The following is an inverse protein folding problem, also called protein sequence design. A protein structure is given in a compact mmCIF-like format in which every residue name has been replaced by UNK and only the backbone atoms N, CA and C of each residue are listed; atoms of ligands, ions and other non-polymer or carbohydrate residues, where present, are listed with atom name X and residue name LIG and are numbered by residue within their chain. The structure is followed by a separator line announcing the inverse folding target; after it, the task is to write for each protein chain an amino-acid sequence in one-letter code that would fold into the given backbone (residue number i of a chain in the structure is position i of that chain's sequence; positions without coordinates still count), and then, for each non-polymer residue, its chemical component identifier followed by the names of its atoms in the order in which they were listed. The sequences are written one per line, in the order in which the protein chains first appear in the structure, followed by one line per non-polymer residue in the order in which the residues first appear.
data_IF_957163091646
#
_entry.id   IF_957163091646
#
_cell.length_a   1.000
_cell.length_b   1.000
_cell.length_c   1.000
_cell.angle_alpha   90.00
_cell.angle_beta   90.00
_cell.angle_gamma   90.00
#
_symmetry.space_group_name_H-M   'P 1'
#
loop_
_entity.id
_entity.type
_entity.pdbx_description
1 polymer ?
#
# COMPACT_ATOMS: atom_id res chain seq x y z
N UNK A 1 -21.39 -7.13 11.32
CA UNK A 1 -21.57 -8.60 10.57
C UNK A 1 -20.68 -9.02 11.02
N UNK A 2 -21.36 -10.03 11.82
CA UNK A 2 -20.85 -11.47 12.12
C UNK A 2 -19.80 -12.63 11.18
N UNK A 3 -19.55 -12.76 11.50
CA UNK A 3 -18.73 -13.60 10.83
C UNK A 3 -18.56 -15.44 11.81
N UNK A 4 -18.72 -16.42 12.44
CA UNK A 4 -18.46 -17.28 13.01
C UNK A 4 -17.77 -18.90 11.84
N UNK A 5 -17.07 -19.22 12.54
CA UNK A 5 -16.23 -20.48 12.41
C UNK A 5 -15.52 -21.25 13.08
N UNK A 6 -15.53 -22.34 13.50
CA UNK A 6 -16.38 -23.71 12.76
C UNK A 6 -15.26 -24.60 13.46
N UNK A 7 -16.50 -25.58 14.02
CA UNK A 7 -16.38 -26.97 14.78
C UNK A 7 -15.70 -28.25 14.13
N UNK A 8 -14.38 -28.20 14.25
CA UNK A 8 -13.99 -29.60 13.72
C UNK A 8 -13.96 -30.65 14.55
N UNK A 9 -14.81 -31.74 14.44
CA UNK A 9 -15.08 -33.43 15.19
C UNK A 9 -13.94 -34.20 14.57
N UNK A 10 -13.34 -34.77 15.77
CA UNK A 10 -12.83 -36.19 15.32
C UNK A 10 -13.48 -37.36 15.94
N UNK A 11 -13.51 -38.33 14.90
CA UNK A 11 -14.26 -39.12 14.70
C UNK A 11 -13.51 -40.51 15.21
N UNK A 12 -15.11 -41.94 16.16
CA UNK A 12 -14.71 -42.26 17.03
C UNK A 12 -14.57 -44.06 15.94
N UNK A 13 -13.36 -44.66 15.00
CA UNK A 13 -14.02 -45.67 14.21
C UNK A 13 -13.94 -46.80 15.20
N UNK A 14 -15.40 -47.29 15.08
CA UNK A 14 -14.91 -48.51 15.71
C UNK A 14 -15.20 -49.97 14.25
N UNK A 15 -14.95 -51.06 15.31
CA UNK A 15 -14.34 -52.29 14.72
C UNK A 15 -15.25 -53.49 15.61
N UNK A 16 -16.38 -54.01 14.84
CA UNK A 16 -17.45 -55.18 14.83
C UNK A 16 -16.37 -56.45 14.89
N UNK A 17 -17.35 -57.46 15.90
CA UNK A 17 -17.14 -59.26 15.50
C UNK A 17 -18.07 -59.63 16.07
N UNK A 18 -18.84 -60.56 16.12
CA UNK A 18 -20.26 -61.22 16.19
C UNK A 18 -20.13 -62.56 16.53
N UNK A 19 -21.01 -62.66 18.00
CA UNK A 19 -21.49 -64.08 17.98
C UNK A 19 -21.34 -65.25 17.27
N UNK A 20 -21.05 -66.25 18.97
CA UNK A 20 -21.44 -67.91 19.12
C UNK A 20 -21.87 -68.09 19.95
N UNK A 21 -23.53 -68.59 20.16
CA UNK A 21 -23.54 -69.46 21.14
C UNK A 21 -23.98 -70.85 20.80
N UNK A 22 -23.56 -71.53 21.71
CA UNK A 22 -23.91 -72.73 22.46
C UNK A 22 -24.16 -73.75 23.49
N UNK A 23 -25.56 -73.80 24.06
CA UNK A 23 -25.69 -74.53 25.27
C UNK A 23 -25.33 -75.75 25.09
N UNK A 24 -25.23 -76.12 26.30
CA UNK A 24 -25.02 -77.67 27.09
C UNK A 24 -25.44 -77.85 28.27
N UNK A 25 -26.95 -78.08 29.04
CA UNK A 25 -27.49 -78.96 30.13
C UNK A 25 -26.56 -79.97 30.37
N UNK A 26 -26.27 -79.78 31.85
CA UNK A 26 -26.11 -80.82 32.94
C UNK A 26 -26.00 -80.70 34.08
N UNK A 27 -27.28 -81.33 34.74
CA UNK A 27 -27.74 -80.93 35.94
C UNK A 27 -27.04 -82.00 36.58
N UNK A 28 -26.57 -81.44 38.05
CA UNK A 28 -26.06 -82.49 39.30
C UNK A 28 -25.60 -81.56 40.00
N UNK A 29 -27.02 -81.67 41.61
CA UNK A 29 -27.16 -81.17 42.89
C UNK A 29 -25.82 -81.75 43.63
N UNK A 30 -25.31 -80.44 44.44
CA UNK A 30 -24.85 -80.92 45.89
C UNK A 30 -24.16 -79.77 46.46
N UNK A 31 -23.58 -79.58 47.81
CA UNK A 31 -24.42 -78.52 48.69
C UNK A 31 -24.45 -77.26 48.83
N UNK A 32 -24.88 -76.47 49.28
CA UNK A 32 -24.85 -74.84 50.30
C UNK A 32 -23.52 -75.62 51.57
N UNK A 33 -22.79 -74.75 51.57
CA UNK A 33 -21.90 -74.17 52.60
C UNK A 33 -21.10 -73.26 52.18
N UNK A 34 -20.47 -72.18 52.56
CA UNK A 34 -19.10 -71.94 52.59
C UNK A 34 -17.65 -71.58 51.51
N UNK A 35 -18.38 -70.91 50.81
CA UNK A 35 -17.52 -70.21 49.62
C UNK A 35 -17.96 -68.68 49.04
N UNK A 36 -18.39 -68.06 49.87
CA UNK A 36 -18.98 -66.45 48.92
C UNK A 36 -17.60 -65.55 49.45
N UNK A 37 -16.91 -65.61 50.27
CA UNK A 37 -15.78 -64.34 50.96
C UNK A 37 -14.78 -64.05 49.86
N UNK A 38 -14.53 -65.42 49.14
CA UNK A 38 -12.65 -65.71 48.73
C UNK A 38 -12.92 -65.02 47.14
N UNK A 39 -14.28 -64.80 46.43
CA UNK A 39 -14.11 -64.70 44.98
C UNK A 39 -14.68 -62.87 44.94
N UNK A 40 -15.49 -62.82 46.04
CA UNK A 40 -15.73 -61.68 46.17
C UNK A 40 -14.60 -60.59 46.71
N UNK A 41 -13.45 -60.90 47.36
CA UNK A 41 -12.39 -60.21 48.21
C UNK A 41 -11.34 -59.80 46.90
N UNK A 42 -11.47 -61.19 46.04
CA UNK A 42 -10.54 -60.80 44.87
C UNK A 42 -10.79 -60.09 43.67
N UNK A 43 -12.40 -60.03 43.82
CA UNK A 43 -12.98 -59.18 42.94
C UNK A 43 -13.05 -58.30 43.14
N UNK A 44 -12.89 -57.11 44.50
CA UNK A 44 -12.61 -56.12 45.19
C UNK A 44 -11.19 -56.01 44.81
N UNK A 45 -9.91 -56.56 44.95
CA UNK A 45 -8.40 -56.23 44.83
C UNK A 45 -8.60 -56.23 43.59
N UNK A 46 -8.85 -56.88 42.11
CA UNK A 46 -9.18 -56.45 41.09
C UNK A 46 -9.48 -55.12 40.25
N UNK A 47 -10.52 -54.78 41.31
CA UNK A 47 -11.09 -53.59 41.11
C UNK A 47 -10.27 -52.44 41.79
N UNK A 48 -9.65 -52.33 42.77
CA UNK A 48 -8.72 -51.17 43.45
C UNK A 48 -7.42 -51.28 42.17
N UNK A 49 -6.87 -52.52 41.96
CA UNK A 49 -5.54 -53.10 40.93
C UNK A 49 -6.00 -51.95 39.26
N UNK A 50 -7.25 -52.13 39.16
CA UNK A 50 -7.65 -51.25 37.84
C UNK A 50 -7.82 -50.06 38.29
N UNK A 51 -8.56 -49.23 39.22
CA UNK A 51 -8.23 -47.92 39.52
C UNK A 51 -7.04 -47.34 39.70
N UNK A 52 -5.88 -47.96 40.58
CA UNK A 52 -4.59 -47.74 40.82
C UNK A 52 -4.04 -47.61 39.25
N UNK A 53 -4.42 -48.70 38.45
CA UNK A 53 -3.82 -48.11 36.73
C UNK A 53 -4.61 -47.45 36.69
N UNK A 54 -5.68 -46.90 36.53
CA UNK A 54 -5.95 -45.95 35.87
C UNK A 54 -5.97 -44.91 36.61
N UNK A 55 -5.88 -44.33 37.10
CA UNK A 55 -5.36 -43.11 38.14
C UNK A 55 -3.91 -42.64 38.02
N UNK A 56 -2.80 -43.36 37.78
CA UNK A 56 -1.48 -43.64 37.00
C UNK A 56 -1.47 -43.46 35.70
N UNK A 57 -2.44 -44.02 34.84
CA UNK A 57 -2.38 -43.54 33.65
C UNK A 57 -3.16 -41.85 33.37
N UNK A 58 -3.96 -41.64 34.46
CA UNK A 58 -4.69 -40.12 34.01
C UNK A 58 -3.29 -39.34 34.53
N UNK A 59 -2.81 -39.53 35.52
CA UNK A 59 -1.57 -38.94 35.71
C UNK A 59 -0.32 -38.64 35.02
N UNK A 60 -0.50 -39.89 34.45
CA UNK A 60 0.63 -40.39 32.98
C UNK A 60 0.28 -38.31 31.82
N UNK A 61 -1.23 -39.31 31.74
CA UNK A 61 -1.44 -38.37 30.47
C UNK A 61 -1.78 -36.89 30.68
N UNK A 62 -2.26 -36.52 31.96
CA UNK A 62 -1.44 -34.94 32.59
C UNK A 62 -0.54 -34.35 32.15
N UNK A 63 0.38 -35.57 32.66
CA UNK A 63 2.34 -34.92 32.53
C UNK A 63 2.34 -34.49 30.80
N UNK A 64 1.92 -35.26 30.31
CA UNK A 64 2.48 -35.52 28.76
C UNK A 64 1.75 -34.09 28.05
N UNK A 65 0.56 -34.00 29.02
CA UNK A 65 -0.40 -32.93 28.11
C UNK A 65 0.49 -31.55 28.83
N UNK A 66 1.01 -31.53 29.75
CA UNK A 66 1.44 -29.99 30.78
C UNK A 66 3.08 -29.99 29.64
N UNK A 67 3.90 -31.17 29.57
CA UNK A 67 5.08 -30.89 28.56
C UNK A 67 4.85 -30.64 27.20
N UNK A 68 3.78 -31.07 26.44
CA UNK A 68 3.53 -30.59 25.35
C UNK A 68 3.46 -29.38 24.96
N UNK A 69 2.12 -28.64 26.61
CA UNK A 69 2.10 -27.27 26.16
C UNK A 69 2.89 -26.48 26.18
N UNK A 70 3.91 -26.70 27.28
CA UNK A 70 4.97 -26.12 27.57
C UNK A 70 6.22 -26.18 26.47
N UNK A 71 6.37 -27.59 26.08
CA UNK A 71 7.09 -27.28 24.72
C UNK A 71 6.51 -26.37 23.58
N UNK A 72 5.43 -26.50 23.54
CA UNK A 72 4.67 -25.38 22.56
C UNK A 72 4.79 -23.90 22.92
N UNK A 73 4.92 -23.72 23.93
CA UNK A 73 4.87 -22.06 24.60
C UNK A 73 6.38 -21.88 24.08
N UNK A 74 7.21 -22.47 24.71
CA UNK A 74 8.42 -22.14 24.29
C UNK A 74 9.32 -22.19 22.89
N UNK A 75 8.40 -23.20 21.97
CA UNK A 75 8.37 -23.20 20.65
C UNK A 75 7.92 -22.03 19.81
N UNK A 76 6.72 -21.25 20.18
CA UNK A 76 6.17 -20.13 20.30
C UNK A 76 7.21 -18.73 20.60
N UNK A 77 7.25 -18.44 22.34
CA UNK A 77 7.93 -17.63 22.18
C UNK A 77 9.71 -17.35 21.46
N UNK A 78 10.32 -18.93 21.14
CA UNK A 78 11.36 -18.76 20.17
C UNK A 78 11.08 -18.21 18.70
N UNK A 79 10.14 -18.66 18.50
CA UNK A 79 9.17 -18.25 17.12
C UNK A 79 8.59 -15.92 17.13
N UNK A 80 8.33 -16.08 18.06
CA UNK A 80 8.19 -14.33 18.53
C UNK A 80 9.73 -13.80 18.35
N UNK A 81 10.70 -14.06 19.22
CA UNK A 81 12.23 -13.76 19.61
C UNK A 81 12.66 -13.68 18.22
N UNK A 82 12.92 -14.56 17.19
CA UNK A 82 13.20 -14.51 15.87
C UNK A 82 12.19 -13.80 14.98
N UNK A 83 11.14 -13.40 15.25
CA UNK A 83 10.41 -12.52 14.44
C UNK A 83 10.99 -11.08 15.02
N UNK A 84 11.05 -10.97 16.27
CA UNK A 84 11.15 -9.62 16.61
C UNK A 84 12.52 -9.18 16.53
N UNK A 85 14.07 -10.06 16.27
CA UNK A 85 14.70 -10.42 16.01
C UNK A 85 14.96 -9.47 14.47
N UNK A 86 14.44 -10.07 13.64
CA UNK A 86 14.25 -9.78 12.37
C UNK A 86 13.75 -8.57 11.75
N UNK A 87 12.37 -8.15 12.59
CA UNK A 87 11.85 -6.80 12.63
C UNK A 87 12.70 -5.67 13.16
N UNK A 88 13.57 -5.67 14.07
CA UNK A 88 14.46 -4.79 14.68
C UNK A 88 15.41 -4.81 13.54
N UNK A 89 15.87 -5.48 12.68
CA UNK A 89 16.83 -5.12 11.37
C UNK A 89 16.25 -5.13 10.08
N UNK A 90 15.39 -5.58 9.72
CA UNK A 90 14.51 -5.11 8.46
C UNK A 90 13.61 -4.10 8.73
N UNK A 91 13.08 -3.57 9.09
CA UNK A 91 11.85 -2.56 9.76
C UNK A 91 13.09 -1.42 9.46
N UNK A 92 14.30 -1.06 9.70
CA UNK A 92 14.99 0.14 10.04
C UNK A 92 15.71 0.16 8.46
N UNK A 93 16.12 -0.96 8.09
CA UNK A 93 16.98 -1.12 6.81
C UNK A 93 15.55 -0.45 5.47
N UNK A 94 14.67 -0.98 5.50
CA UNK A 94 13.69 -0.18 4.66
C UNK A 94 13.16 0.72 4.83
N UNK A 95 12.87 1.40 6.42
CA UNK A 95 13.28 2.90 6.24
C UNK A 95 13.75 3.76 5.92
N UNK A 96 15.49 3.13 6.22
CA UNK A 96 16.73 3.89 5.16
C UNK A 96 16.27 3.66 4.16
N UNK A 97 16.04 2.45 3.18
CA UNK A 97 16.40 2.53 2.09
C UNK A 97 14.89 3.69 1.38
N UNK A 98 14.07 3.58 1.93
CA UNK A 98 12.76 4.69 1.45
C UNK A 98 13.24 6.22 1.91
N UNK A 99 14.37 6.75 3.18
CA UNK A 99 15.01 7.75 3.18
C UNK A 99 15.61 8.15 2.13
N UNK A 100 16.56 7.21 1.33
CA UNK A 100 17.82 7.45 0.48
C UNK A 100 16.97 7.46 -0.83
N UNK A 101 15.97 6.72 -1.24
CA UNK A 101 15.19 6.75 -2.72
C UNK A 101 14.10 8.62 -2.57
N UNK A 102 13.98 8.33 -1.00
CA UNK A 102 12.97 9.97 -1.20
C UNK A 102 14.46 11.09 -1.56
N UNK A 103 15.49 11.22 -1.02
CA UNK A 103 16.60 12.16 -0.89
C UNK A 103 17.11 12.40 -2.40
N UNK A 104 17.43 10.78 -3.48
CA UNK A 104 17.54 10.91 -4.73
C UNK A 104 17.04 11.27 -5.35
N UNK A 105 15.46 10.85 -5.40
CA UNK A 105 14.57 11.99 -5.91
C UNK A 105 14.31 13.18 -5.98
N UNK A 106 14.70 13.76 -4.96
CA UNK A 106 14.72 15.35 -4.62
C UNK A 106 16.03 15.94 -5.16
N UNK A 107 17.50 15.31 -5.11
CA UNK A 107 18.62 15.33 -5.93
C UNK A 107 18.24 15.66 -7.53
N UNK A 108 17.67 14.28 -8.06
CA UNK A 108 17.38 14.11 -9.26
C UNK A 108 16.22 15.67 -9.87
N UNK A 109 15.11 15.75 -9.17
CA UNK A 109 14.38 17.07 -9.48
C UNK A 109 15.15 18.52 -9.23
N UNK A 110 15.75 18.60 -8.54
CA UNK A 110 16.47 19.74 -8.33
C UNK A 110 17.49 19.64 -9.38
N UNK A 111 18.06 18.75 -9.99
CA UNK A 111 19.37 18.62 -11.04
C UNK A 111 18.71 19.20 -12.43
N UNK A 112 17.05 18.52 -12.64
CA UNK A 112 16.34 18.25 -13.71
C UNK A 112 16.13 19.83 -13.65
N UNK A 113 15.59 20.59 -12.59
CA UNK A 113 14.97 21.51 -12.27
C UNK A 113 15.97 23.00 -12.61
N UNK A 114 17.40 22.36 -12.36
CA UNK A 114 18.53 23.77 -12.26
C UNK A 114 18.80 23.33 -13.87
N UNK A 115 18.91 22.05 -14.75
CA UNK A 115 18.72 21.89 -16.21
C UNK A 115 17.77 23.03 -16.92
N UNK A 116 16.43 22.33 -16.49
CA UNK A 116 15.33 23.16 -17.33
C UNK A 116 15.61 24.86 -16.98
N UNK A 117 16.22 25.17 -16.06
CA UNK A 117 16.49 26.68 -15.85
C UNK A 117 17.29 27.58 -16.73
N UNK A 118 18.45 26.63 -16.90
CA UNK A 118 19.75 26.84 -17.49
C UNK A 118 19.27 27.01 -18.97
N UNK A 119 18.85 25.91 -19.68
CA UNK A 119 18.25 25.54 -20.80
C UNK A 119 17.36 26.06 -21.50
N UNK A 120 15.81 26.54 -20.73
CA UNK A 120 14.76 26.74 -21.23
C UNK A 120 14.43 27.84 -20.92
N UNK A 121 14.33 28.26 -19.34
CA UNK A 121 14.19 29.58 -18.36
C UNK A 121 15.11 30.64 -19.24
N UNK A 122 16.38 30.66 -18.82
CA UNK A 122 17.05 31.92 -19.35
C UNK A 122 17.35 32.04 -20.80
N UNK A 123 16.95 31.18 -21.61
CA UNK A 123 17.41 31.26 -22.83
C UNK A 123 16.04 32.00 -23.47
N UNK A 124 14.78 31.94 -22.69
CA UNK A 124 13.44 32.61 -22.87
C UNK A 124 13.71 34.08 -22.62
N UNK A 125 14.11 33.99 -21.27
CA UNK A 125 14.07 35.41 -20.34
C UNK A 125 15.12 35.95 -21.48
N UNK A 126 16.43 35.87 -21.75
CA UNK A 126 17.59 36.58 -21.99
C UNK A 126 17.02 37.17 -23.88
N UNK A 127 15.60 36.28 -24.30
CA UNK A 127 15.56 36.65 -25.73
C UNK A 127 14.35 37.83 -25.31
N UNK A 128 13.91 37.21 -24.34
CA UNK A 128 12.39 38.64 -23.74
C UNK A 128 12.84 39.79 -23.44
N UNK A 129 14.23 39.96 -22.49
CA UNK A 129 15.07 41.21 -21.71
C UNK A 129 15.57 41.71 -23.20
N UNK A 130 16.24 41.01 -23.98
CA UNK A 130 17.22 41.77 -25.22
C UNK A 130 15.91 42.35 -25.78
N UNK A 131 15.00 42.05 -26.48
CA UNK A 131 13.80 42.76 -27.08
C UNK A 131 12.74 43.94 -26.45
N UNK A 132 13.06 43.71 -24.92
CA UNK A 132 12.62 44.72 -23.98
C UNK A 132 13.37 45.99 -23.88
N UNK A 133 14.68 45.27 -23.93
CA UNK A 133 15.78 46.48 -23.51
C UNK A 133 16.08 46.99 -25.16
N UNK A 134 15.59 46.57 -26.18
CA UNK A 134 15.58 47.18 -27.73
C UNK A 134 14.52 48.49 -27.52
N UNK A 135 13.54 48.10 -27.59
CA UNK A 135 12.59 48.62 -27.46
C UNK A 135 12.01 49.73 -26.60
N UNK A 136 12.86 49.48 -25.42
CA UNK A 136 12.90 50.90 -24.41
C UNK A 136 14.37 51.92 -24.96
N UNK A 137 15.19 51.62 -25.66
CA UNK A 137 16.80 52.35 -26.13
C UNK A 137 16.09 52.87 -27.37
N UNK A 138 15.18 52.14 -28.06
CA UNK A 138 14.65 53.30 -29.50
C UNK A 138 13.55 53.93 -29.16
N UNK A 139 12.87 53.55 -28.24
CA UNK A 139 11.41 54.78 -27.56
C UNK A 139 10.25 54.23 -28.46
N UNK A 140 10.34 52.94 -28.63
CA UNK A 140 9.17 52.72 -29.59
C UNK A 140 8.28 52.17 -28.76
N UNK A 141 8.57 51.68 -27.67
CA UNK A 141 7.16 51.43 -26.38
C UNK A 141 6.21 52.72 -26.49
N UNK A 142 7.01 53.71 -26.21
CA UNK A 142 6.27 54.86 -25.90
C UNK A 142 5.95 55.46 -26.99
N UNK A 143 6.27 55.34 -28.43
CA UNK A 143 5.45 55.80 -29.57
C UNK A 143 4.59 55.10 -29.42
N UNK A 144 4.40 53.57 -29.38
CA UNK A 144 3.00 52.52 -29.70
C UNK A 144 1.81 52.98 -28.80
N UNK A 145 2.63 52.93 -27.17
CA UNK A 145 1.76 53.86 -26.42
C UNK A 145 1.08 54.75 -26.76
N UNK A 146 1.64 55.67 -27.25
CA UNK A 146 1.37 56.97 -27.48
C UNK A 146 0.05 57.01 -28.69
N UNK A 147 0.44 56.27 -29.82
CA UNK A 147 -0.68 55.55 -31.18
C UNK A 147 -1.96 55.09 -30.72
N UNK A 148 -1.51 53.83 -30.13
CA UNK A 148 -3.09 53.15 -29.69
C UNK A 148 -3.48 54.33 -28.52
N UNK A 149 -2.86 54.72 -27.94
CA UNK A 149 -4.37 56.17 -27.16
C UNK A 149 -4.63 57.03 -27.92
N UNK A 150 -3.98 57.68 -29.13
CA UNK A 150 -4.49 58.76 -29.68
C UNK A 150 -5.73 57.96 -30.92
N UNK A 151 -5.13 56.70 -31.12
CA UNK A 151 -6.39 55.89 -31.84
C UNK A 151 -7.84 55.62 -31.32
N UNK A 152 -7.94 55.16 -29.89
CA UNK A 152 -8.57 55.43 -28.79
C UNK A 152 -9.43 56.48 -29.27
N UNK A 153 -8.63 57.78 -28.62
CA UNK A 153 -9.28 59.04 -28.36
C UNK A 153 -10.29 59.21 -29.55
N UNK A 154 -9.27 59.15 -30.85
CA UNK A 154 -9.81 59.29 -32.27
C UNK A 154 -11.28 58.43 -32.40
N UNK A 155 -11.42 57.45 -31.95
CA UNK A 155 -12.63 56.30 -31.86
C UNK A 155 -13.72 56.83 -31.06
N UNK A 156 -12.81 56.98 -30.19
CA UNK A 156 -14.19 57.46 -28.82
C UNK A 156 -14.79 58.97 -29.25
N UNK A 157 -14.08 59.98 -30.64
CA UNK A 157 -14.64 61.58 -30.81
C UNK A 157 -15.36 61.46 -31.59
N UNK A 158 -15.26 60.17 -32.87
CA UNK A 158 -15.99 59.86 -33.82
C UNK A 158 -17.88 59.16 -33.33
N UNK A 159 -17.96 58.48 -32.28
CA UNK A 159 -19.07 58.10 -31.76
C UNK A 159 -19.92 58.88 -31.24
N UNK A 160 -20.73 59.87 -31.22
CA UNK A 160 -21.74 60.36 -30.10
C UNK A 160 -22.06 59.76 -29.04
N UNK A 161 -22.49 58.39 -29.38
CA UNK A 161 -22.86 57.21 -27.75
C UNK A 161 -21.03 56.78 -27.29
N UNK A 162 -20.24 57.00 -26.98
CA UNK A 162 -19.10 56.39 -26.86
C UNK A 162 -18.92 54.92 -27.40
N UNK A 163 -17.52 54.61 -27.04
CA UNK A 163 -17.22 53.35 -27.18
C UNK A 163 -17.70 52.20 -25.71
N UNK A 164 -18.38 51.22 -26.80
CA UNK A 164 -18.63 50.34 -25.62
C UNK A 164 -17.47 48.98 -24.92
N UNK A 165 -16.85 48.37 -24.18
CA UNK A 165 -16.02 47.94 -23.55
C UNK A 165 -16.08 46.54 -24.28
N UNK A 166 -17.15 45.74 -24.20
CA UNK A 166 -17.64 44.18 -24.24
C UNK A 166 -18.16 43.93 -25.86
N UNK A 167 -18.35 45.08 -26.70
CA UNK A 167 -18.86 45.00 -27.87
C UNK A 167 -17.59 45.78 -28.82
N UNK A 168 -16.69 44.53 -29.61
CA UNK A 168 -15.71 45.10 -30.61
C UNK A 168 -16.36 44.97 -31.47
N UNK A 169 -16.33 46.30 -32.39
CA UNK A 169 -16.61 46.37 -33.76
C UNK A 169 -15.62 47.05 -34.64
N UNK A 170 -15.04 45.75 -35.47
CA UNK A 170 -13.04 45.84 -35.79
C UNK A 170 -13.40 47.42 -37.21
N UNK A 171 -14.81 47.63 -37.70
CA UNK A 171 -14.48 48.72 -38.76
C UNK A 171 -14.22 49.94 -37.59
N UNK A 172 -14.85 49.99 -36.50
CA UNK A 172 -14.70 51.38 -35.77
C UNK A 172 -13.40 51.46 -34.78
N UNK A 173 -13.17 50.83 -34.17
CA UNK A 173 -11.87 50.15 -33.48
C UNK A 173 -11.34 48.99 -33.10
N UNK A 174 -10.47 48.41 -33.32
CA UNK A 174 -10.01 47.26 -32.46
C UNK A 174 -8.92 47.07 -31.56
N UNK A 175 -8.92 46.89 -30.35
CA UNK A 175 -8.02 47.17 -29.53
C UNK A 175 -7.07 46.02 -29.36
N UNK A 176 -7.65 45.02 -29.78
CA UNK A 176 -6.03 43.92 -30.63
C UNK A 176 -5.49 44.08 -31.29
N UNK A 177 -5.46 45.65 -32.51
CA UNK A 177 -4.72 45.26 -33.23
C UNK A 177 -3.01 45.63 -32.91
N UNK A 178 -3.01 45.87 -31.72
CA UNK A 178 -1.19 46.31 -30.95
C UNK A 178 -0.75 44.85 -31.01
N UNK A 179 -1.42 44.04 -30.59
CA UNK A 179 -1.20 41.94 -30.01
C UNK A 179 -0.25 41.51 -31.21
N UNK A 180 -0.27 41.81 -32.08
CA UNK A 180 0.25 41.47 -33.35
C UNK A 180 2.12 42.09 -33.02
N UNK A 181 2.16 43.01 -32.63
CA UNK A 181 3.58 43.94 -32.27
C UNK A 181 4.23 43.00 -30.93
N UNK A 182 3.51 42.14 -30.20
CA UNK A 182 4.00 42.05 -28.81
C UNK A 182 5.01 41.13 -28.97
N UNK A 183 6.02 41.21 -28.02
CA UNK A 183 7.26 40.20 -28.07
C UNK A 183 7.02 39.04 -27.76
N UNK A 184 7.67 38.37 -29.28
CA UNK A 184 8.01 36.73 -29.57
C UNK A 184 9.21 36.90 -29.38
N UNK A 185 8.75 35.01 -28.20
CA UNK A 185 10.50 34.42 -28.65
C UNK A 185 10.03 33.19 -29.33
N UNK A 186 11.69 32.73 -29.64
CA UNK A 186 11.67 31.42 -30.82
C UNK A 186 11.93 30.44 -30.02
N UNK A 187 11.45 29.31 -29.74
CA UNK A 187 10.92 28.25 -28.91
C UNK A 187 11.82 26.88 -29.59
N UNK A 188 12.14 27.07 -31.27
CA UNK A 188 12.49 26.23 -31.90
C UNK A 188 14.56 26.25 -31.42
N UNK A 189 14.66 24.91 -31.44
CA UNK A 189 16.16 24.36 -30.75
C UNK A 189 16.15 24.52 -28.97
N UNK A 190 15.13 25.30 -28.55
CA UNK A 190 14.93 24.94 -26.61
C UNK A 190 14.77 23.39 -26.45
N UNK A 191 16.36 22.77 -25.98
CA UNK A 191 15.90 20.95 -25.27
C UNK A 191 15.33 21.57 -23.85
N UNK A 192 14.11 21.18 -23.72
CA UNK A 192 13.83 20.91 -22.28
C UNK A 192 14.25 19.56 -22.24
N UNK A 193 14.84 19.16 -20.95
CA UNK A 193 15.01 17.96 -20.25
C UNK A 193 14.12 17.08 -19.50
N UNK A 194 12.98 17.70 -19.46
CA UNK A 194 11.67 16.92 -18.93
C UNK A 194 11.24 15.86 -20.36
N UNK A 195 11.26 16.77 -21.34
CA UNK A 195 10.82 16.07 -22.64
C UNK A 195 11.93 15.39 -23.67
N UNK A 196 13.26 15.55 -23.24
CA UNK A 196 14.09 14.48 -23.95
C UNK A 196 14.07 12.91 -23.75
N UNK A 197 13.70 12.47 -22.75
CA UNK A 197 12.77 10.90 -23.30
C UNK A 197 11.62 10.46 -24.25
N UNK A 198 10.91 11.65 -24.15
CA UNK A 198 9.82 11.60 -25.54
C UNK A 198 10.27 11.70 -26.50
N UNK A 199 11.63 12.57 -26.62
CA UNK A 199 11.91 12.89 -28.49
C UNK A 199 13.13 11.61 -28.61
N UNK A 200 13.76 11.52 -27.44
CA UNK A 200 14.68 10.10 -27.71
C UNK A 200 13.37 8.63 -28.54
N UNK A 201 12.57 8.75 -27.81
CA UNK A 201 11.18 7.41 -27.56
C UNK A 201 11.08 8.22 -29.14
N UNK A 202 10.50 9.15 -30.32
CA UNK A 202 10.15 9.18 -30.87
C UNK A 202 10.86 9.33 -32.20
N UNK A 203 12.31 9.76 -31.97
CA UNK A 203 13.55 9.33 -32.64
C UNK A 203 13.83 8.34 -32.91
N UNK A 204 13.76 6.63 -32.35
CA UNK A 204 13.95 5.60 -32.13
C UNK A 204 13.04 4.67 -32.90
N UNK A 205 11.96 5.45 -33.53
CA UNK A 205 10.99 5.09 -34.37
C UNK A 205 10.28 5.07 -35.67
#
# INVERSE_FOLDING_TARGET
GSQALSLSQCSIGGSAVTVSHTSSAGNRRRPRSAAVAEPAHKREMLREQQQLAQERTMRQMRQKQTERVAKSEQAFAAAVERHDQEAAHFVPKVAEYLRLTVEDQRRKAATLHRAWEETVFDNISEQISTEVDRRHASGESGARWRAAQSEYLDACSRKDAGLFRDIIIESEYDPMTYTAANIKYKSKGIQDPVKLELIKAEEER
#
